data_IF_487112334016
#
_entry.id   IF_487112334016
#
_cell.length_a   1.000
_cell.length_b   1.000
_cell.length_c   1.000
_cell.angle_alpha   90.00
_cell.angle_beta   90.00
_cell.angle_gamma   90.00
#
_symmetry.space_group_name_H-M   'P 1'
#
loop_
_entity.id
_entity.type
_entity.pdbx_description
1 polymer ?
#
# COMPACT_ATOMS: atom_id res chain seq x y z
N UNK A 1 8.44 -8.01 -1.31
CA UNK A 1 6.75 -7.96 -0.15
C UNK A 1 5.93 -6.98 -0.30
N UNK A 2 4.46 -7.86 -0.59
CA UNK A 2 3.54 -6.93 -0.51
C UNK A 2 2.36 -7.48 0.70
N UNK A 3 1.38 -6.25 1.54
CA UNK A 3 0.63 -6.63 2.40
C UNK A 3 -0.08 -5.08 2.79
N UNK A 4 -0.88 -6.15 2.99
CA UNK A 4 -2.72 -5.09 3.05
C UNK A 4 -2.71 -5.64 4.65
N UNK A 5 -3.50 -4.32 5.43
CA UNK A 5 -3.99 -4.89 6.86
C UNK A 5 -5.03 -3.86 7.10
N UNK A 6 -5.79 -4.19 8.00
CA UNK A 6 -6.42 -2.50 8.85
C UNK A 6 -6.09 -1.61 9.53
N UNK A 7 -6.15 -0.49 9.26
CA UNK A 7 -5.84 0.71 9.91
C UNK A 7 -6.59 1.80 10.85
N UNK A 8 -7.15 0.92 11.87
CA UNK A 8 -8.56 2.27 12.25
C UNK A 8 -9.45 2.09 11.56
N UNK A 9 -10.91 3.00 12.00
CA UNK A 9 -11.78 3.16 10.92
C UNK A 9 -11.87 4.07 9.81
N UNK A 10 -12.22 3.14 8.81
CA UNK A 10 -12.27 3.53 7.15
C UNK A 10 -10.85 3.69 6.32
N UNK A 11 -10.07 2.78 6.98
CA UNK A 11 -8.60 3.00 6.66
C UNK A 11 -7.96 1.98 6.46
N UNK A 12 -6.99 1.27 5.62
CA UNK A 12 -6.28 0.13 5.54
C UNK A 12 -4.46 0.68 5.19
N UNK A 13 -3.88 -0.13 5.51
CA UNK A 13 -2.59 0.37 4.95
C UNK A 13 -2.20 -0.64 3.81
N UNK A 14 -1.50 -0.51 3.15
CA UNK A 14 -0.73 -1.30 2.03
C UNK A 14 0.70 -0.99 1.99
N UNK A 15 1.40 -2.20 2.20
CA UNK A 15 3.23 -1.89 2.21
C UNK A 15 3.36 -2.57 0.71
N UNK A 16 4.00 -1.95 0.23
CA UNK A 16 4.47 -2.47 -0.66
C UNK A 16 6.86 -2.45 -1.24
N UNK A 17 7.35 -3.73 -1.35
CA UNK A 17 8.83 -3.02 -2.19
C UNK A 17 9.18 -3.24 -3.80
N UNK A 18 8.09 -3.39 -4.31
CA UNK A 18 7.51 -3.55 -5.93
C UNK A 18 7.30 -2.28 -5.96
N UNK A 19 8.50 -1.51 -6.99
CA UNK A 19 8.75 -0.67 -7.84
C UNK A 19 7.94 -0.51 -9.15
N UNK A 20 7.00 -0.86 -9.62
CA UNK A 20 6.10 -1.13 -10.81
C UNK A 20 4.90 -0.74 -9.81
N UNK A 21 4.33 -1.31 -9.13
CA UNK A 21 3.46 -1.65 -8.18
C UNK A 21 3.51 0.17 -7.31
N UNK A 22 4.20 0.86 -7.12
CA UNK A 22 4.60 2.11 -6.39
C UNK A 22 4.41 2.65 -7.24
N UNK A 23 5.24 3.10 -9.19
CA UNK A 23 4.52 3.34 -10.00
C UNK A 23 3.43 3.83 -10.26
N UNK A 24 2.26 2.43 -10.46
CA UNK A 24 1.16 2.39 -10.99
C UNK A 24 0.18 3.04 -9.81
N UNK A 25 0.03 2.84 -8.41
CA UNK A 25 -0.45 3.70 -7.74
C UNK A 25 -0.19 4.94 -7.46
N UNK A 26 1.16 5.42 -8.18
CA UNK A 26 1.48 7.08 -7.92
C UNK A 26 0.72 7.72 -9.18
N UNK A 27 0.59 7.01 -10.02
CA UNK A 27 -0.28 7.73 -11.31
C UNK A 27 -1.73 7.31 -11.46
N UNK A 28 -2.14 5.94 -10.60
CA UNK A 28 -3.99 5.83 -10.66
C UNK A 28 -4.41 6.25 -9.79
N UNK A 29 -3.83 6.58 -8.17
CA UNK A 29 -4.22 6.32 -6.93
C UNK A 29 -4.12 7.25 -6.19
N UNK A 30 -4.63 8.56 -6.92
CA UNK A 30 -4.53 10.01 -6.54
C UNK A 30 -5.12 10.08 -4.67
N UNK A 31 -5.66 9.42 -4.48
CA UNK A 31 -6.11 9.49 -3.11
C UNK A 31 -5.48 8.48 -1.80
N UNK A 32 -4.38 7.75 -2.44
CA UNK A 32 -3.56 7.15 -1.35
C UNK A 32 -2.23 7.91 -1.13
N UNK A 33 -2.51 7.88 -0.05
CA UNK A 33 -1.10 8.63 0.62
C UNK A 33 -0.12 7.92 0.83
N UNK A 34 1.09 8.09 0.60
CA UNK A 34 1.66 7.90 0.83
C UNK A 34 2.31 8.13 2.74
N UNK A 35 2.84 7.28 3.53
CA UNK A 35 2.63 7.76 5.13
C UNK A 35 4.52 7.35 5.60
N UNK A 36 4.35 5.96 4.83
CA UNK A 36 5.96 5.95 5.75
C UNK A 36 6.67 5.46 3.70
N UNK A 37 8.33 5.38 3.94
CA UNK A 37 8.95 5.13 3.71
C UNK A 37 10.02 4.12 4.21
N UNK A 38 10.28 3.51 3.34
CA UNK A 38 11.37 2.35 3.94
C UNK A 38 12.69 2.06 3.53
N UNK A 39 13.93 2.10 4.64
CA UNK A 39 15.45 2.53 3.64
C UNK A 39 16.22 1.34 4.32
N UNK A 40 16.87 0.40 3.40
CA UNK A 40 18.22 -0.08 4.00
C UNK A 40 19.47 -0.03 3.80
N UNK A 41 20.19 0.42 4.15
CA UNK A 41 21.67 1.34 4.24
C UNK A 41 21.42 2.42 2.55
N UNK A 42 20.20 3.11 3.02
CA UNK A 42 20.38 4.63 2.16
C UNK A 42 19.58 4.34 1.39
N UNK A 43 19.19 2.75 0.93
CA UNK A 43 18.30 2.71 -0.50
C UNK A 43 17.04 2.26 0.04
N UNK A 44 16.12 3.23 -0.60
CA UNK A 44 14.47 2.81 -0.45
C UNK A 44 14.42 1.25 -0.64
N UNK A 45 13.83 0.79 -0.22
CA UNK A 45 13.20 -0.45 -0.03
C UNK A 45 12.01 -0.66 -0.51
N UNK A 46 10.83 0.05 0.50
CA UNK A 46 9.64 -0.06 0.33
C UNK A 46 9.15 0.85 0.47
N UNK A 47 7.51 0.95 0.42
CA UNK A 47 6.42 2.38 0.90
C UNK A 47 5.44 1.69 1.46
N UNK A 48 4.95 2.17 1.96
CA UNK A 48 3.64 2.37 3.17
C UNK A 48 2.55 3.39 2.42
N UNK A 49 1.35 3.15 1.83
CA UNK A 49 0.52 3.65 1.34
C UNK A 49 -0.95 3.99 2.24
N UNK A 50 -1.77 4.74 2.81
CA UNK A 50 -2.55 4.74 3.27
C UNK A 50 -3.91 4.73 2.22
N UNK A 51 -4.79 3.95 2.70
CA UNK A 51 -6.09 3.77 1.20
C UNK A 51 -6.99 3.62 2.69
N UNK A 52 -7.93 4.11 1.57
CA UNK A 52 -9.75 4.66 2.00
C UNK A 52 -10.32 3.02 2.27
N UNK A 53 -10.91 2.51 3.17
CA UNK A 53 -11.43 0.95 3.23
C UNK A 53 -12.51 0.65 2.10
N UNK A 54 -12.87 2.09 1.33
CA UNK A 54 -14.18 1.63 0.13
C UNK A 54 -12.93 1.43 -1.00
N UNK A 55 -11.89 1.43 -0.96
CA UNK A 55 -10.80 0.89 -2.25
C UNK A 55 -10.33 -0.31 -1.97
N UNK A 56 -11.05 -1.04 -0.94
CA UNK A 56 -10.23 -2.27 -0.26
C UNK A 56 -10.14 -3.37 -1.59
N UNK A 57 -11.08 -3.45 -2.39
CA UNK A 57 -11.39 -4.44 -3.57
C UNK A 57 -10.28 -4.37 -4.83
N UNK A 58 -9.89 -3.05 -4.71
CA UNK A 58 -9.04 -2.16 -5.74
C UNK A 58 -7.34 -2.35 -5.11
N UNK A 59 -7.58 -2.23 -3.55
CA UNK A 59 -6.29 -2.49 -2.99
C UNK A 59 -5.60 -4.07 -3.08
N UNK A 60 -6.43 -5.02 -3.28
CA UNK A 60 -6.52 -6.42 -3.38
C UNK A 60 -6.40 -6.54 -4.69
N UNK A 61 -6.75 -5.96 -5.59
CA UNK A 61 -6.13 -6.44 -6.81
C UNK A 61 -4.81 -5.76 -7.38
N UNK A 62 -4.73 -4.78 -6.78
CA UNK A 62 -3.67 -3.88 -7.04
C UNK A 62 -2.12 -4.59 -6.85
N UNK A 63 -2.28 -5.09 -5.16
CA UNK A 63 -1.19 -5.86 -4.34
C UNK A 63 -0.92 -7.44 -4.63
N UNK A 64 -2.21 -7.43 -5.09
CA UNK A 64 -1.91 -9.49 -5.62
C UNK A 64 -2.36 -10.38 -4.26
N UNK A 65 -3.01 -9.22 -3.05
CA UNK A 65 -2.92 -10.00 -1.76
C UNK A 65 -4.38 -9.72 -1.38
N UNK A 66 -4.77 -10.29 -0.35
CA UNK A 66 -5.86 -10.30 0.37
C UNK A 66 -5.83 -9.12 1.99
N UNK A 67 -6.33 -8.81 2.51
CA UNK A 67 -6.36 -7.46 3.35
C UNK A 67 -6.21 -9.07 5.15
N UNK A 68 -5.33 -8.74 5.94
CA UNK A 68 -5.09 -9.81 6.36
C UNK A 68 -6.12 -9.74 7.82
N UNK A 69 -6.70 -10.77 8.03
CA UNK A 69 -7.69 -11.01 8.81
C UNK A 69 -6.86 -10.61 10.34
N UNK A 70 -6.93 -9.94 11.04
CA UNK A 70 -6.54 -9.62 12.43
C UNK A 70 -8.00 -9.04 13.13
#
# INVERSE_FOLDING_TARGET
MNDLWKFGKGWLFGYTEDKELIRRVKRYKKDWVIVADYFKNDRLVGIQFKIPIEQRRAAERMFDVRVSSF
#
